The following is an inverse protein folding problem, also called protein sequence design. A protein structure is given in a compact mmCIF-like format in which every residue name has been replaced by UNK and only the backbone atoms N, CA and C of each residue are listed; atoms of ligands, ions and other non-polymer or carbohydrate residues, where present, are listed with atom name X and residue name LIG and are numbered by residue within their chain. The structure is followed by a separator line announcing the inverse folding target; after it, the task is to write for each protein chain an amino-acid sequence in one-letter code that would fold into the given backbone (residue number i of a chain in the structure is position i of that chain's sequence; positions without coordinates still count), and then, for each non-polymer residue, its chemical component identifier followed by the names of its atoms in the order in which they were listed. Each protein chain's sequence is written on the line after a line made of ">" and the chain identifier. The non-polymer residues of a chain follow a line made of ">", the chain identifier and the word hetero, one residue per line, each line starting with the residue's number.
data_IF_420689720100
#
_entry.id   IF_420689720100
#
_cell.length_a   1.000
_cell.length_b   1.000
_cell.length_c   1.000
_cell.angle_alpha   90.00
_cell.angle_beta   90.00
_cell.angle_gamma   90.00
#
_symmetry.space_group_name_H-M   'P 1'
#
loop_
_entity.id
_entity.type
_entity.pdbx_description
1 polymer ?
#
# COMPACT_ATOMS: atom_id res chain seq x y z
N UNK A 1 18.62 2.57 -32.68
CA UNK A 1 18.28 3.53 -31.56
C UNK A 1 17.30 2.99 -31.24
N UNK A 2 16.68 2.19 -30.08
CA UNK A 2 16.12 1.67 -29.16
C UNK A 2 15.44 2.55 -28.01
N UNK A 3 14.17 2.94 -27.36
CA UNK A 3 13.73 3.52 -26.52
C UNK A 3 12.71 2.73 -25.69
N UNK A 4 13.38 2.69 -24.20
CA UNK A 4 12.48 1.58 -22.86
C UNK A 4 12.21 3.15 -22.40
N UNK A 5 11.26 3.15 -21.44
CA UNK A 5 10.80 3.42 -20.33
C UNK A 5 10.80 2.41 -18.85
N UNK A 6 11.41 3.66 -17.82
CA UNK A 6 12.26 2.74 -16.98
C UNK A 6 11.39 3.78 -15.66
N UNK A 7 10.85 2.83 -14.77
CA UNK A 7 9.99 3.34 -13.39
C UNK A 7 11.33 3.54 -12.59
N UNK A 8 11.41 4.82 -12.30
CA UNK A 8 12.92 5.14 -11.21
C UNK A 8 12.51 5.32 -9.74
N UNK A 9 12.88 4.42 -8.88
CA UNK A 9 12.77 5.00 -7.18
C UNK A 9 13.34 6.24 -7.04
N UNK A 10 13.04 6.69 -5.42
CA UNK A 10 13.73 7.61 -4.85
C UNK A 10 13.91 9.39 -5.72
N UNK A 11 13.25 9.34 -6.48
CA UNK A 11 12.84 10.81 -7.04
C UNK A 11 11.78 11.53 -6.27
N UNK A 12 12.25 12.25 -6.05
CA UNK A 12 11.74 13.48 -4.77
C UNK A 12 11.36 15.01 -5.68
N UNK A 13 12.19 15.68 -6.10
CA UNK A 13 12.65 16.64 -6.44
C UNK A 13 12.95 16.73 -7.94
N UNK A 14 13.22 17.81 -8.78
CA UNK A 14 13.75 18.63 -9.80
C UNK A 14 15.00 18.61 -10.15
N UNK A 15 16.20 18.57 -8.84
CA UNK A 15 17.07 17.85 -9.10
C UNK A 15 17.87 16.75 -8.88
N UNK A 16 16.71 15.43 -8.98
CA UNK A 16 16.99 14.26 -8.78
C UNK A 16 17.04 13.96 -10.37
N UNK A 17 15.74 14.29 -10.79
CA UNK A 17 15.70 14.14 -12.16
C UNK A 17 16.68 14.81 -13.06
N UNK A 18 17.33 16.23 -12.73
CA UNK A 18 18.30 17.26 -13.57
C UNK A 18 19.46 16.26 -13.22
N UNK A 19 19.84 15.54 -11.92
CA UNK A 19 21.11 14.71 -11.90
C UNK A 19 21.13 13.30 -13.27
N UNK A 20 19.68 12.74 -12.83
CA UNK A 20 20.12 11.65 -14.07
C UNK A 20 20.17 12.25 -15.26
N UNK A 21 19.57 12.96 -15.99
CA UNK A 21 19.30 13.61 -17.30
C UNK A 21 20.98 13.96 -17.55
N UNK A 22 21.54 14.60 -16.53
CA UNK A 22 22.66 15.38 -16.94
C UNK A 22 23.93 14.24 -16.98
N UNK A 23 23.53 13.30 -16.38
CA UNK A 23 24.71 11.62 -16.25
C UNK A 23 24.49 11.14 -17.38
N UNK A 24 23.10 10.51 -17.64
CA UNK A 24 23.05 9.95 -19.05
C UNK A 24 23.36 10.87 -20.58
N UNK A 25 23.00 11.76 -20.36
CA UNK A 25 22.71 13.38 -21.68
C UNK A 25 24.27 13.32 -21.82
N UNK A 26 25.17 13.12 -20.86
CA UNK A 26 26.71 13.33 -20.67
C UNK A 26 27.33 12.50 -20.99
N UNK A 27 27.25 11.30 -21.49
CA UNK A 27 27.10 9.77 -22.50
C UNK A 27 27.15 9.71 -24.05
N UNK A 28 28.01 9.28 -24.78
CA UNK A 28 27.25 9.15 -26.00
C UNK A 28 26.91 7.85 -26.28
N UNK A 29 25.87 7.50 -27.35
CA UNK A 29 24.59 6.55 -27.48
C UNK A 29 23.28 6.33 -26.58
N UNK A 30 23.75 7.36 -25.52
CA UNK A 30 21.81 7.52 -25.11
C UNK A 30 21.79 9.30 -24.28
N UNK A 31 20.31 9.10 -24.81
CA UNK A 31 20.25 9.91 -23.83
C UNK A 31 18.78 9.90 -23.59
N UNK A 32 18.14 10.60 -22.35
CA UNK A 32 17.32 10.39 -21.13
C UNK A 32 16.72 11.53 -21.42
N UNK A 33 15.07 11.46 -20.98
CA UNK A 33 14.36 12.15 -20.36
C UNK A 33 13.02 11.96 -19.54
N UNK A 34 13.28 12.63 -18.20
CA UNK A 34 12.95 11.95 -17.01
C UNK A 34 11.85 12.72 -16.93
N UNK A 35 10.47 12.44 -16.78
CA UNK A 35 9.21 13.14 -15.85
C UNK A 35 9.05 12.49 -14.21
N UNK A 36 9.03 13.77 -13.84
CA UNK A 36 9.04 13.31 -12.17
C UNK A 36 8.06 13.41 -11.37
N UNK A 37 6.54 13.65 -12.05
CA UNK A 37 5.30 13.41 -11.89
C UNK A 37 5.19 11.77 -12.17
N UNK A 38 5.59 11.13 -12.94
CA UNK A 38 5.34 9.53 -13.14
C UNK A 38 6.52 8.87 -12.84
N UNK A 39 7.20 9.11 -12.31
CA UNK A 39 8.75 8.34 -11.90
C UNK A 39 9.61 8.04 -12.97
N UNK A 40 9.25 8.14 -14.43
CA UNK A 40 9.39 7.57 -15.24
C UNK A 40 10.63 8.16 -16.28
N UNK A 41 11.81 7.67 -16.53
CA UNK A 41 12.76 7.70 -17.18
C UNK A 41 12.39 7.43 -18.74
N UNK A 42 12.45 7.98 -19.47
CA UNK A 42 12.73 7.65 -21.37
C UNK A 42 13.99 7.75 -21.54
N UNK A 43 14.83 6.78 -21.82
CA UNK A 43 16.18 6.47 -22.11
C UNK A 43 15.84 5.86 -23.61
N UNK A 44 16.51 6.46 -24.73
CA UNK A 44 17.09 5.97 -26.18
C UNK A 44 18.26 6.08 -26.48
N UNK A 45 18.79 4.91 -26.56
CA UNK A 45 19.99 4.24 -26.75
C UNK A 45 20.39 4.10 -28.19
N UNK A 46 21.32 3.17 -28.53
CA UNK A 46 21.89 2.42 -29.19
C UNK A 46 22.11 1.03 -28.37
N UNK A 47 21.49 0.17 -29.28
CA UNK A 47 21.49 -1.19 -28.24
C UNK A 47 23.36 -2.16 -28.97
N UNK A 48 23.88 -1.32 -29.79
CA UNK A 48 25.50 -2.32 -29.48
C UNK A 48 26.13 -1.43 -28.41
N UNK A 49 26.08 -0.17 -27.79
CA UNK A 49 27.26 0.65 -26.55
C UNK A 49 25.72 0.28 -25.35
N UNK A 50 24.85 0.29 -25.68
CA UNK A 50 23.43 0.03 -24.08
C UNK A 50 22.62 -1.03 -24.25
N UNK A 51 22.22 -1.56 -22.92
CA UNK A 51 20.88 -2.00 -22.46
C UNK A 51 20.46 -1.90 -21.40
N UNK A 52 19.55 -2.45 -21.16
CA UNK A 52 18.45 -1.89 -19.81
C UNK A 52 19.09 -2.60 -18.84
N UNK A 53 20.18 -3.44 -18.77
CA UNK A 53 20.47 -4.31 -17.66
C UNK A 53 21.54 -3.10 -17.13
N UNK A 54 22.71 -2.36 -18.08
CA UNK A 54 23.16 -1.49 -17.83
C UNK A 54 23.12 0.14 -17.47
N UNK A 55 21.92 0.11 -17.92
CA UNK A 55 21.04 1.18 -17.54
C UNK A 55 20.64 1.19 -16.27
N UNK A 56 20.22 0.00 -15.76
CA UNK A 56 19.19 -0.24 -14.32
C UNK A 56 20.54 0.15 -13.30
N UNK A 57 21.97 -0.73 -13.78
CA UNK A 57 23.36 -0.84 -13.39
C UNK A 57 23.59 0.86 -12.80
N UNK A 58 23.89 1.44 -13.72
CA UNK A 58 24.24 2.86 -13.75
C UNK A 58 22.63 3.79 -13.01
N UNK A 59 21.82 3.53 -12.92
CA UNK A 59 20.51 4.21 -12.15
C UNK A 59 20.60 3.67 -10.94
N UNK A 60 21.10 2.31 -10.40
CA UNK A 60 21.18 2.06 -9.33
C UNK A 60 22.66 2.88 -8.42
N UNK A 61 24.00 2.59 -9.04
CA UNK A 61 25.09 3.45 -8.75
C UNK A 61 24.93 4.87 -8.13
N UNK A 62 23.86 5.75 -8.75
CA UNK A 62 23.47 7.48 -8.52
C UNK A 62 22.39 6.88 -7.61
N UNK A 63 21.96 5.60 -7.11
CA UNK A 63 21.11 5.99 -5.81
C UNK A 63 19.64 6.04 -6.12
N UNK A 64 19.17 5.67 -7.66
CA UNK A 64 18.40 5.62 -8.31
C UNK A 64 18.04 4.63 -8.88
N UNK A 65 17.31 2.99 -7.83
CA UNK A 65 17.29 2.21 -8.70
C UNK A 65 15.91 1.77 -9.20
N UNK A 66 15.81 0.96 -10.16
CA UNK A 66 14.53 0.99 -10.65
C UNK A 66 13.66 -0.05 -10.33
N UNK A 67 12.72 0.37 -9.80
CA UNK A 67 11.44 0.29 -9.55
C UNK A 67 11.05 -1.22 -10.39
N UNK A 68 11.33 -2.95 -10.24
CA UNK A 68 10.89 -3.92 -10.60
C UNK A 68 9.48 -3.23 -10.43
N UNK A 69 8.48 -3.64 -11.93
CA UNK A 69 7.47 -3.87 -12.02
C UNK A 69 6.97 -5.23 -11.32
N UNK A 70 6.41 -5.48 -10.01
CA UNK A 70 6.20 -6.84 -9.98
C UNK A 70 4.81 -6.75 -11.16
N UNK A 71 5.25 -8.15 -11.47
CA UNK A 71 4.04 -8.76 -12.33
C UNK A 71 2.66 -8.72 -11.71
N UNK A 72 2.59 -8.71 -10.46
CA UNK A 72 1.38 -8.71 -9.72
C UNK A 72 1.35 -7.65 -8.42
N UNK A 73 0.08 -6.75 -8.51
CA UNK A 73 -0.21 -5.96 -7.90
C UNK A 73 0.13 -6.40 -6.58
N UNK A 74 0.99 -5.99 -5.29
CA UNK A 74 1.26 -6.58 -4.16
C UNK A 74 -0.19 -5.63 -3.53
N UNK A 75 -0.07 -4.68 -3.90
CA UNK A 75 -1.33 -4.18 -2.99
C UNK A 75 -2.70 -4.63 -3.52
N UNK A 76 -2.68 -4.99 -5.06
CA UNK A 76 -4.10 -6.30 -5.25
C UNK A 76 -4.14 -7.52 -4.34
N UNK A 77 -2.85 -8.25 -4.28
CA UNK A 77 -2.87 -9.22 -3.90
C UNK A 77 -3.62 -9.14 -1.80
N UNK A 78 -2.70 -8.12 -1.58
CA UNK A 78 -3.08 -7.81 -0.19
C UNK A 78 -4.84 -7.38 -0.02
N UNK A 79 -4.78 -6.89 -1.15
CA UNK A 79 -6.38 -6.32 -1.01
C UNK A 79 -7.00 -7.51 -0.93
N UNK A 80 -6.95 -8.43 -2.32
CA UNK A 80 -7.59 -9.67 -1.99
C UNK A 80 -7.88 -10.69 -1.07
N UNK A 81 -6.61 -10.58 -0.05
CA UNK A 81 -6.52 -11.42 0.76
C UNK A 81 -7.44 -10.52 2.09
N UNK A 82 -7.46 -9.33 2.12
CA UNK A 82 -8.36 -8.90 3.67
C UNK A 82 -9.85 -8.64 2.86
N UNK A 83 -10.20 -8.51 1.81
CA UNK A 83 -11.30 -8.81 1.72
C UNK A 83 -11.62 -10.62 1.80
N UNK A 84 -11.03 -11.52 1.58
CA UNK A 84 -11.35 -13.10 1.82
C UNK A 84 -11.51 -13.13 3.25
N UNK A 85 -10.49 -12.29 4.01
CA UNK A 85 -10.57 -12.97 5.77
C UNK A 85 -11.57 -11.73 6.43
N UNK A 86 -12.64 -10.78 5.37
CA UNK A 86 -13.49 -10.37 5.65
C UNK A 86 -14.72 -11.23 5.48
N UNK A 87 -14.75 -11.64 4.63
CA UNK A 87 -16.09 -12.58 4.28
C UNK A 87 -16.77 -13.06 5.28
N UNK A 88 -16.06 -14.50 6.16
CA UNK A 88 -16.48 -14.72 7.53
C UNK A 88 -16.83 -13.75 8.45
N UNK A 89 -16.72 -12.82 8.72
CA UNK A 89 -17.40 -11.48 9.62
C UNK A 89 -18.86 -10.97 8.68
N UNK A 90 -18.60 -11.11 7.63
CA UNK A 90 -19.91 -10.80 6.82
C UNK A 90 -20.73 -12.17 7.04
N UNK A 91 -20.73 -13.11 6.63
CA UNK A 91 -21.53 -14.25 6.33
C UNK A 91 -21.93 -14.16 8.56
N UNK A 92 -21.26 -14.53 9.44
CA UNK A 92 -21.19 -14.47 10.43
C UNK A 92 -22.63 -13.09 10.76
N UNK A 93 -22.35 -12.21 10.79
CA UNK A 93 -23.22 -11.35 10.97
C UNK A 93 -25.01 -11.25 10.24
N UNK A 94 -24.84 -11.89 8.99
CA UNK A 94 -26.26 -12.22 8.19
C UNK A 94 -26.84 -13.54 9.26
N UNK A 95 -25.94 -14.42 9.56
CA UNK A 95 -26.60 -15.57 10.15
C UNK A 95 -27.04 -15.00 11.84
N UNK A 96 -26.43 -14.19 12.61
CA UNK A 96 -26.73 -13.38 13.76
C UNK A 96 -27.94 -12.70 13.63
N UNK A 97 -28.29 -12.00 12.40
CA UNK A 97 -29.33 -11.32 11.89
C UNK A 97 -30.59 -12.70 12.13
N UNK A 98 -29.81 -13.86 11.66
CA UNK A 98 -31.03 -14.82 11.00
C UNK A 98 -31.52 -15.77 12.29
N UNK A 99 -30.50 -16.20 12.91
CA UNK A 99 -30.53 -16.78 14.05
C UNK A 99 -29.74 -15.97 15.65
N UNK A 100 -30.34 -15.95 16.80
CA UNK A 100 -29.73 -15.62 17.41
C UNK A 100 -29.04 -16.33 18.38
N UNK A 101 -28.41 -17.44 18.28
CA UNK A 101 -27.88 -18.41 18.95
C UNK A 101 -26.63 -18.94 19.20
N UNK A 102 -25.84 -17.80 18.01
CA UNK A 102 -24.47 -18.43 17.64
C UNK A 102 -23.13 -17.47 18.39
N UNK A 103 -23.88 -17.13 19.71
CA UNK A 103 -22.98 -15.76 20.01
C UNK A 103 -21.14 -16.39 21.07
N UNK A 104 -20.81 -18.00 21.19
CA UNK A 104 -20.09 -18.05 21.88
C UNK A 104 -18.57 -18.54 21.29
N UNK A 105 -18.81 -19.39 20.44
CA UNK A 105 -17.66 -20.52 19.52
C UNK A 105 -17.00 -19.52 18.64
N UNK A 106 -17.61 -18.10 17.92
CA UNK A 106 -16.77 -17.53 16.68
C UNK A 106 -15.85 -16.98 17.35
N UNK A 107 -16.04 -16.39 18.50
CA UNK A 107 -15.30 -15.19 19.70
C UNK A 107 -13.62 -15.27 19.10
N UNK A 108 -13.25 -16.46 19.11
CA UNK A 108 -11.74 -16.86 19.14
C UNK A 108 -10.98 -16.60 18.09
N UNK A 109 -12.05 -17.18 17.01
CA UNK A 109 -12.15 -17.34 15.56
C UNK A 109 -11.98 -15.50 15.10
N UNK A 110 -13.44 -14.60 15.81
CA UNK A 110 -12.66 -12.73 15.17
C UNK A 110 -11.53 -12.66 15.72
N UNK A 111 -11.42 -12.94 17.06
CA UNK A 111 -9.85 -12.62 17.25
C UNK A 111 -8.49 -13.00 16.39
N UNK A 112 -8.47 -13.73 15.73
CA UNK A 112 -7.51 -14.47 15.04
C UNK A 112 -7.36 -13.29 13.66
N UNK A 113 -8.94 -13.71 12.73
CA UNK A 113 -9.19 -13.23 11.59
C UNK A 113 -8.71 -11.50 11.72
N UNK A 114 -9.53 -10.95 12.63
CA UNK A 114 -9.34 -9.55 13.11
C UNK A 114 -7.76 -9.23 12.81
N UNK A 115 -6.71 -10.04 13.93
CA UNK A 115 -5.73 -9.42 14.41
C UNK A 115 -4.70 -9.54 12.98
N UNK A 116 -5.04 -10.94 12.19
CA UNK A 116 -4.16 -11.00 10.59
C UNK A 116 -4.75 -10.28 9.50
N UNK A 117 -6.04 -9.06 9.88
CA UNK A 117 -6.46 -8.20 8.92
C UNK A 117 -5.56 -6.17 9.42
N UNK A 118 -5.69 -6.25 10.81
CA UNK A 118 -4.88 -5.55 11.23
C UNK A 118 -3.78 -5.44 11.11
N UNK A 119 -2.79 -6.26 10.98
CA UNK A 119 -1.00 -6.41 10.54
C UNK A 119 -1.23 -6.39 9.13
N UNK A 120 -1.98 -6.97 8.20
CA UNK A 120 -1.83 -6.49 6.74
C UNK A 120 -2.43 -5.22 6.70
N UNK A 121 -3.94 -5.16 6.45
CA UNK A 121 -4.16 -3.70 6.11
C UNK A 121 -3.91 -2.58 7.39
N UNK A 122 -3.86 -2.65 8.14
CA UNK A 122 -3.07 -1.19 9.32
C UNK A 122 -2.01 -1.00 9.19
N UNK A 123 -1.21 -2.06 8.80
CA UNK A 123 0.29 -1.41 9.00
C UNK A 123 0.55 0.20 7.90
N UNK A 124 -0.43 0.23 6.61
CA UNK A 124 0.22 1.17 5.88
C UNK A 124 -0.15 2.25 6.76
N UNK A 125 -1.58 2.65 7.23
CA UNK A 125 -2.47 3.58 8.64
C UNK A 125 -1.07 3.92 9.53
N UNK A 126 -0.78 2.76 10.11
CA UNK A 126 0.30 3.21 11.26
C UNK A 126 1.36 3.11 11.32
N UNK A 127 1.92 3.55 9.85
CA UNK A 127 2.90 4.25 8.97
C UNK A 127 3.12 5.41 8.91
N UNK A 128 1.40 5.40 8.47
CA UNK A 128 1.05 6.69 8.01
C UNK A 128 0.46 7.65 9.30
N UNK A 129 0.53 7.39 10.19
CA UNK A 129 0.03 7.69 11.66
C UNK A 129 1.44 8.40 12.62
N UNK A 130 2.72 7.64 12.62
CA UNK A 130 3.65 7.78 13.06
C UNK A 130 4.29 9.09 12.36
N UNK A 131 4.40 9.10 10.95
CA UNK A 131 4.71 9.86 9.97
C UNK A 131 3.79 11.30 10.13
N UNK A 132 3.23 11.55 10.42
CA UNK A 132 1.67 12.44 10.87
C UNK A 132 2.19 13.21 12.21
N UNK A 133 2.38 12.46 13.00
CA UNK A 133 2.87 12.72 14.27
C UNK A 133 4.28 13.63 14.76
N UNK A 134 5.17 12.76 13.84
CA UNK A 134 6.55 13.65 13.23
C UNK A 134 6.16 14.97 12.69
N UNK A 135 5.88 15.46 12.35
CA UNK A 135 5.32 16.42 10.85
C UNK A 135 3.84 17.23 11.75
N UNK A 136 3.85 16.60 12.74
CA UNK A 136 2.75 17.83 13.93
C UNK A 136 1.35 18.05 12.91
N UNK A 137 0.81 16.96 12.48
CA UNK A 137 -0.17 17.55 11.67
C UNK A 137 -0.96 15.92 12.30
N UNK A 138 -2.41 16.34 12.26
CA UNK A 138 -3.90 14.98 12.49
C UNK A 138 -4.02 15.04 11.12
N UNK A 139 -3.53 13.72 10.79
CA UNK A 139 -4.05 13.16 9.27
C UNK A 139 -5.17 12.38 9.01
N UNK A 140 -5.54 11.53 8.24
CA UNK A 140 -6.39 10.65 8.63
C UNK A 140 -6.25 9.63 8.94
N UNK A 141 -4.87 9.20 8.20
CA UNK A 141 -3.94 7.91 8.93
C UNK A 141 -3.74 8.11 10.32
N UNK A 142 -3.96 9.20 11.70
CA UNK A 142 -3.87 9.02 12.65
C UNK A 142 -5.47 8.70 13.41
N UNK A 143 -6.32 9.32 12.42
CA UNK A 143 -7.58 8.86 13.36
C UNK A 143 -7.93 7.48 12.73
N UNK A 144 -7.77 6.96 11.83
CA UNK A 144 -8.13 5.31 11.65
C UNK A 144 -7.39 4.87 12.25
N UNK A 145 -5.98 4.72 12.79
CA UNK A 145 -5.22 3.82 13.47
C UNK A 145 -5.74 4.18 14.71
N UNK A 146 -6.10 5.59 15.23
CA UNK A 146 -6.22 5.06 16.95
C UNK A 146 -8.13 4.58 16.94
N UNK A 147 -8.82 4.71 15.91
CA UNK A 147 -10.34 4.22 15.82
C UNK A 147 -9.95 2.51 16.53
N UNK A 148 -9.46 2.39 14.75
CA UNK A 148 -9.50 0.65 15.11
C UNK A 148 -8.44 0.11 16.17
N UNK A 149 -7.35 0.38 16.28
CA UNK A 149 -6.62 0.03 17.79
C UNK A 149 -7.21 0.15 18.95
N UNK A 150 -7.85 0.81 19.54
CA UNK A 150 -8.84 1.33 20.45
C UNK A 150 -10.31 0.67 20.56
N UNK A 151 -10.82 0.32 19.56
CA UNK A 151 -12.04 -0.78 19.19
C UNK A 151 -11.50 -2.38 19.30
N UNK A 152 -9.90 -2.60 18.83
CA UNK A 152 -9.38 -3.84 18.92
C UNK A 152 -8.76 -4.07 20.34
N UNK A 153 -8.27 -3.30 20.78
CA UNK A 153 -8.06 -3.66 22.42
C UNK A 153 -9.31 -3.54 23.23
N UNK A 154 -10.37 -2.60 23.23
CA UNK A 154 -10.96 -2.66 23.92
C UNK A 154 -11.95 -4.52 23.92
N UNK A 155 -12.35 -4.61 22.59
CA UNK A 155 -12.82 -6.16 22.29
C UNK A 155 -11.89 -7.27 23.22
N UNK A 156 -10.68 -6.57 22.62
CA UNK A 156 -9.46 -8.26 23.58
C UNK A 156 -9.84 -8.15 24.95
N UNK A 157 -10.09 -6.82 25.62
CA UNK A 157 -9.94 -6.59 27.20
C UNK A 157 -11.49 -7.18 27.18
N UNK A 158 -12.38 -7.25 26.31
CA UNK A 158 -13.70 -7.99 26.72
C UNK A 158 -13.43 -9.17 26.54
N UNK A 159 -13.20 -9.80 25.84
CA UNK A 159 -12.87 -11.17 25.21
C UNK A 159 -11.82 -11.82 26.95
N UNK A 160 -10.72 -11.48 27.21
CA UNK A 160 -10.17 -11.81 28.54
C UNK A 160 -11.12 -11.78 29.86
N UNK A 161 -11.52 -10.74 30.13
CA UNK A 161 -12.89 -10.49 31.20
C UNK A 161 -14.01 -11.94 31.31
N UNK A 162 -13.91 -12.77 29.91
CA UNK A 162 -15.36 -12.91 29.36
C UNK A 162 -16.41 -12.24 29.43
N UNK A 163 -16.78 -11.14 29.37
CA UNK A 163 -17.89 -10.43 29.25
C UNK A 163 -18.73 -10.55 27.75
N UNK A 164 -20.07 -10.66 28.40
CA UNK A 164 -21.06 -11.00 27.67
C UNK A 164 -21.69 -9.61 26.65
N UNK A 165 -20.93 -8.56 26.80
CA UNK A 165 -20.82 -7.50 25.76
C UNK A 165 -20.40 -7.79 24.33
N UNK A 166 -21.00 -7.03 23.30
CA UNK A 166 -20.61 -7.32 22.13
C UNK A 166 -19.30 -6.57 22.00
N UNK A 167 -18.21 -7.68 21.00
CA UNK A 167 -17.47 -7.43 20.22
C UNK A 167 -17.15 -6.66 19.06
N UNK A 168 -16.38 -5.71 19.23
CA UNK A 168 -16.01 -4.81 17.85
C UNK A 168 -15.12 -5.23 17.23
N UNK A 169 -14.55 -6.69 16.99
CA UNK A 169 -13.43 -6.87 15.98
C UNK A 169 -14.02 -7.39 14.47
N UNK A 170 -15.21 -7.27 14.39
CA UNK A 170 -16.00 -7.11 12.91
C UNK A 170 -15.91 -5.85 12.41
N UNK A 171 -16.16 -4.95 13.32
CA UNK A 171 -15.90 -3.91 12.77
C UNK A 171 -14.82 -2.88 12.70
N UNK A 172 -13.15 -3.28 13.45
CA UNK A 172 -12.16 -2.92 12.64
C UNK A 172 -11.99 -3.67 11.75
N UNK A 173 -12.41 -4.83 11.44
CA UNK A 173 -11.81 -5.56 10.24
C UNK A 173 -12.66 -5.05 8.63
N UNK A 174 -13.98 -4.97 9.27
CA UNK A 174 -14.68 -4.34 8.24
C UNK A 174 -14.01 -2.87 7.50
N UNK A 175 -13.84 -1.99 8.70
CA UNK A 175 -13.38 -0.76 8.38
C UNK A 175 -12.24 -0.61 7.75
N UNK A 176 -11.26 -1.27 7.90
CA UNK A 176 -10.03 -1.82 7.70
C UNK A 176 -9.55 -1.87 6.09
N UNK A 177 -10.57 -2.58 6.09
CA UNK A 177 -11.07 -3.22 4.50
C UNK A 177 -11.55 -2.46 3.51
N UNK A 178 -12.49 -1.80 3.75
CA UNK A 178 -13.25 -0.73 3.37
C UNK A 178 -12.13 0.53 2.60
N UNK A 179 -11.27 0.63 4.09
CA UNK A 179 -10.54 2.42 3.65
C UNK A 179 -9.19 1.69 2.77
N UNK A 180 -8.70 0.39 3.10
CA UNK A 180 -7.89 -0.25 1.52
C UNK A 180 -8.49 -0.47 -0.01
N UNK A 181 -9.63 -0.82 0.27
CA UNK A 181 -10.30 -0.47 -0.83
C UNK A 181 -10.45 0.79 -1.87
N UNK A 182 -10.56 1.67 -0.72
CA UNK A 182 -10.45 3.13 -1.07
C UNK A 182 -9.27 3.60 -1.61
N UNK A 183 -7.76 3.29 -0.75
CA UNK A 183 -6.80 3.93 -0.92
C UNK A 183 -6.40 3.13 -2.50
N UNK A 184 -6.53 1.47 -2.79
CA UNK A 184 -6.71 1.34 -3.89
C UNK A 184 -7.36 1.88 -5.29
N UNK A 185 -8.08 2.05 -5.02
CA UNK A 185 -9.23 2.92 -6.21
C UNK A 185 -8.45 4.31 -6.52
N UNK A 186 -8.35 4.92 -5.46
CA UNK A 186 -7.76 6.04 -5.35
C UNK A 186 -6.29 6.26 -6.41
N UNK A 187 -5.64 5.55 -5.85
CA UNK A 187 -4.37 5.20 -6.62
C UNK A 187 -4.25 4.81 -7.62
N UNK A 188 -5.43 4.14 -8.24
CA UNK A 188 -5.67 3.25 -9.56
C UNK A 188 -6.09 4.36 -10.30
N UNK A 189 -7.19 5.51 -9.84
CA UNK A 189 -7.44 6.55 -10.16
C UNK A 189 -6.67 7.56 -11.26
N UNK A 190 -5.56 8.37 -9.86
CA UNK A 190 -4.33 8.65 -9.97
C UNK A 190 -3.65 8.46 -11.30
N UNK A 191 -3.23 7.40 -10.97
CA UNK A 191 -2.13 6.86 -12.56
C UNK A 191 -2.53 6.82 -13.17
N UNK A 192 -4.19 6.92 -13.64
CA UNK A 192 -4.61 7.25 -15.45
C UNK A 192 -4.55 8.44 -15.35
N UNK A 193 -5.03 9.34 -14.10
CA UNK A 193 -4.63 10.76 -15.30
C UNK A 193 -3.96 11.27 -15.01
N UNK A 194 -2.39 10.89 -15.16
CA UNK A 194 -1.35 11.21 -15.19
C UNK A 194 -1.20 10.73 -16.82
N UNK A 195 -1.29 9.63 -17.28
CA UNK A 195 -1.18 9.15 -18.50
C UNK A 195 -1.68 9.65 -20.04
N UNK A 196 -2.80 10.61 -19.99
CA UNK A 196 -3.21 11.60 -20.75
C UNK A 196 -2.43 12.75 -20.76
#
# INVERSE_FOLDING_TARGET
>A
MKSCKLNISNMHCSNCSGAIEKHFNSKEDIKVSVNLADNIGTFTYDETSWDEKKIAKDLKSLGYPIKKESKYDKELIKLIICVLLTLPFVVHMILMMANHNMHHSFNYVQLILATLIELLAGGPFFLGMIRDFKNKRLGMDVLVTLGTLTAYVYSLILLIIKSTHPLYFETCAMLLTILLIGKYVEKKAKSKTTSS
#
